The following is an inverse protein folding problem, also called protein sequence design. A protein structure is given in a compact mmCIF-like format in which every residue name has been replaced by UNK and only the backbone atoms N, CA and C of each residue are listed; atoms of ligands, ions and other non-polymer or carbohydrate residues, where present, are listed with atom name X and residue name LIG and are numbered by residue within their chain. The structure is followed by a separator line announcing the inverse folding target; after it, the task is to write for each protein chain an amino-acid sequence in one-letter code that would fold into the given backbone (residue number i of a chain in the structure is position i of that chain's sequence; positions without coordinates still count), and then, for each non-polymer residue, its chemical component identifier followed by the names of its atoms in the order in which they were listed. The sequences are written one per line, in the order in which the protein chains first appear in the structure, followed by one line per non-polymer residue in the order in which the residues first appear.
data_IF_561877597775
#
_entry.id   IF_561877597775
#
_cell.length_a   1.000
_cell.length_b   1.000
_cell.length_c   1.000
_cell.angle_alpha   90.00
_cell.angle_beta   90.00
_cell.angle_gamma   90.00
#
_symmetry.space_group_name_H-M   'P 1'
#
loop_
_entity.id
_entity.type
_entity.pdbx_description
1 polymer ?
#
# COMPACT_ATOMS: atom_id res chain seq x y z
N UNK A 1 8.98 -3.61 15.18
CA UNK A 1 8.85 -2.12 14.58
C UNK A 1 9.01 -1.18 16.05
N UNK A 2 10.08 -0.60 15.99
CA UNK A 2 9.75 0.99 16.79
C UNK A 2 8.72 1.49 16.21
N UNK A 3 7.49 2.01 17.57
CA UNK A 3 6.24 2.89 17.57
C UNK A 3 6.77 4.43 16.97
N UNK A 4 5.69 4.81 15.70
CA UNK A 4 5.89 5.95 15.40
C UNK A 4 6.16 6.80 16.48
N UNK A 5 5.87 6.77 17.69
CA UNK A 5 6.28 7.55 18.56
C UNK A 5 7.57 7.94 19.26
N UNK A 6 7.99 6.60 19.03
CA UNK A 6 9.93 6.45 19.29
C UNK A 6 11.14 6.88 18.40
N UNK A 7 10.33 6.66 17.14
CA UNK A 7 11.19 7.87 15.78
C UNK A 7 10.62 8.82 16.08
N UNK A 8 9.87 9.92 16.91
CA UNK A 8 9.87 11.47 16.63
C UNK A 8 10.46 11.10 18.53
N UNK A 9 10.41 10.57 19.66
CA UNK A 9 11.52 10.73 20.66
C UNK A 9 13.10 11.23 20.20
N UNK A 10 13.41 9.68 19.55
CA UNK A 10 14.53 10.13 18.90
C UNK A 10 14.94 11.32 18.52
N UNK A 11 14.02 11.59 17.52
CA UNK A 11 14.42 12.70 16.77
C UNK A 11 14.51 14.04 17.73
N UNK A 12 13.55 14.30 18.69
CA UNK A 12 13.36 15.44 19.57
C UNK A 12 15.10 15.03 19.86
N UNK A 13 15.28 14.15 20.86
CA UNK A 13 16.13 14.03 21.48
C UNK A 13 17.55 14.22 21.04
N UNK A 14 18.22 13.96 19.40
CA UNK A 14 18.68 14.20 18.62
C UNK A 14 18.90 15.85 18.48
N UNK A 15 17.75 16.49 18.06
CA UNK A 15 17.78 17.73 17.99
C UNK A 15 17.81 18.58 18.94
N UNK A 16 17.86 18.18 20.50
CA UNK A 16 18.27 19.20 21.93
C UNK A 16 19.36 18.92 21.66
N UNK A 17 20.09 17.52 21.79
CA UNK A 17 21.80 17.43 21.51
C UNK A 17 22.08 18.17 20.30
N UNK A 18 21.99 18.45 19.39
CA UNK A 18 22.35 19.41 18.85
C UNK A 18 22.29 21.09 18.74
N UNK A 19 21.07 20.84 19.08
CA UNK A 19 20.92 22.51 19.58
C UNK A 19 21.88 22.89 20.95
N UNK A 20 22.69 21.82 21.85
CA UNK A 20 23.34 21.85 22.93
C UNK A 20 25.23 21.71 22.43
N UNK A 21 25.04 21.10 20.83
CA UNK A 21 26.87 21.10 20.28
C UNK A 21 26.90 22.60 19.54
N UNK A 22 25.75 23.63 19.58
CA UNK A 22 25.66 24.71 18.98
C UNK A 22 25.78 25.96 19.93
N UNK A 23 25.70 25.25 21.17
CA UNK A 23 26.31 26.07 22.31
C UNK A 23 27.29 26.26 23.01
N UNK A 24 28.33 25.06 22.48
CA UNK A 24 29.83 24.64 22.75
C UNK A 24 30.79 25.03 21.70
N UNK A 25 29.84 26.14 20.81
CA UNK A 25 30.63 25.93 19.10
C UNK A 25 31.13 24.89 18.41
N UNK A 26 30.53 23.73 18.62
CA UNK A 26 30.90 22.85 17.93
C UNK A 26 29.89 22.99 16.34
N UNK A 27 30.09 23.99 15.90
CA UNK A 27 28.65 24.04 14.84
C UNK A 27 28.80 22.97 14.00
N UNK A 28 29.49 22.45 13.11
CA UNK A 28 29.64 21.35 12.44
C UNK A 28 29.41 19.83 12.74
N UNK A 29 29.10 19.74 14.16
CA UNK A 29 28.60 18.70 15.00
C UNK A 29 27.27 18.58 14.89
N UNK A 30 26.64 19.81 15.07
CA UNK A 30 25.06 20.70 15.43
C UNK A 30 24.65 20.36 14.04
N UNK A 31 25.37 20.68 12.95
CA UNK A 31 24.63 20.26 11.26
C UNK A 31 24.89 18.79 11.02
N UNK A 32 25.87 18.47 11.36
CA UNK A 32 25.40 16.77 11.10
C UNK A 32 24.96 15.88 12.09
N UNK A 33 24.23 16.51 13.10
CA UNK A 33 23.29 15.98 13.96
C UNK A 33 21.80 16.41 13.62
N UNK A 34 21.60 18.02 12.76
CA UNK A 34 20.28 17.63 12.30
C UNK A 34 20.08 17.38 11.11
N UNK A 35 21.32 16.77 10.49
CA UNK A 35 21.00 16.39 8.95
C UNK A 35 20.72 14.90 9.27
N UNK A 36 21.09 13.99 10.39
CA UNK A 36 20.86 12.81 11.02
C UNK A 36 19.43 12.70 11.48
N UNK A 37 19.09 13.86 12.12
CA UNK A 37 17.53 14.16 12.48
C UNK A 37 16.94 14.12 11.44
N UNK A 38 17.15 14.57 10.54
CA UNK A 38 16.53 14.30 8.48
C UNK A 38 16.03 13.04 8.45
N UNK A 39 17.19 12.33 8.52
CA UNK A 39 16.82 11.15 8.26
C UNK A 39 16.22 10.04 9.09
N UNK A 40 15.90 10.30 10.09
CA UNK A 40 14.85 9.72 11.16
C UNK A 40 13.18 10.19 10.77
N UNK A 41 13.34 11.49 10.50
CA UNK A 41 11.97 12.15 9.59
C UNK A 41 11.79 11.54 8.57
N UNK A 42 12.66 11.05 7.50
CA UNK A 42 12.32 10.58 6.71
C UNK A 42 11.96 8.88 6.73
N UNK A 43 12.45 8.42 7.57
CA UNK A 43 12.39 7.14 8.14
C UNK A 43 10.43 6.74 8.40
N UNK A 44 10.25 7.70 9.20
CA UNK A 44 9.14 8.09 9.73
C UNK A 44 8.15 7.65 8.54
N UNK A 45 8.08 8.48 7.42
CA UNK A 45 7.13 8.67 6.79
C UNK A 45 6.86 8.14 5.41
N UNK A 46 8.36 6.95 5.92
CA UNK A 46 8.03 5.66 4.79
C UNK A 46 8.39 4.12 5.01
N UNK A 47 7.35 3.52 5.76
CA UNK A 47 7.62 2.50 6.52
C UNK A 47 8.43 1.23 5.33
N UNK A 48 9.38 1.31 5.52
CA UNK A 48 10.49 0.27 4.98
C UNK A 48 9.50 -0.85 4.41
N UNK A 49 9.04 -1.72 5.56
CA UNK A 49 8.81 -2.68 5.82
C UNK A 49 7.69 -2.93 4.48
N UNK A 50 6.34 -1.79 4.44
CA UNK A 50 5.82 -1.74 3.22
C UNK A 50 6.54 -1.77 1.69
N UNK A 51 7.40 -0.75 1.43
CA UNK A 51 8.68 -0.70 0.27
C UNK A 51 9.30 -2.12 -0.31
N UNK A 52 9.72 -2.80 1.08
CA UNK A 52 10.79 -4.17 0.92
C UNK A 52 9.31 -5.03 0.57
N UNK A 53 8.20 -5.19 0.96
CA UNK A 53 7.32 -6.25 0.48
C UNK A 53 6.48 -5.84 -0.80
N UNK A 54 6.43 -4.67 -0.94
CA UNK A 54 6.28 -4.44 -2.38
C UNK A 54 7.18 -4.48 -3.72
N UNK A 55 8.38 -4.03 -3.29
CA UNK A 55 9.17 -4.67 -3.83
C UNK A 55 9.23 -6.29 -4.57
N UNK A 56 9.23 -7.07 -3.19
CA UNK A 56 9.10 -8.24 -3.35
C UNK A 56 7.78 -9.32 -4.15
N UNK A 57 6.99 -8.64 -4.01
CA UNK A 57 5.26 -8.48 -4.65
C UNK A 57 5.70 -8.42 -5.90
N UNK A 58 6.44 -7.27 -6.42
CA UNK A 58 6.76 -7.18 -7.85
C UNK A 58 7.49 -7.85 -8.59
N UNK A 59 8.10 -8.40 -7.76
CA UNK A 59 8.93 -9.66 -8.03
C UNK A 59 8.33 -11.40 -7.90
N UNK A 60 7.32 -11.06 -7.65
CA UNK A 60 6.00 -12.75 -7.78
C UNK A 60 6.59 -13.07 -6.39
N UNK A 61 7.33 -12.87 -5.75
CA UNK A 61 7.94 -13.20 -4.23
C UNK A 61 6.93 -13.11 -2.96
N UNK A 62 5.70 -13.89 -3.17
CA UNK A 62 4.19 -13.68 -2.35
C UNK A 62 4.98 -14.10 -0.75
N UNK A 63 5.33 -14.71 -0.36
CA UNK A 63 5.87 -15.42 0.78
C UNK A 63 7.15 -14.80 1.53
N UNK A 64 7.97 -13.60 0.38
CA UNK A 64 8.94 -13.18 1.00
C UNK A 64 8.30 -11.74 1.64
N UNK A 65 7.34 -11.25 0.53
CA UNK A 65 6.22 -9.82 1.05
C UNK A 65 5.20 -10.51 2.01
N UNK A 66 4.87 -11.70 2.31
CA UNK A 66 4.45 -11.88 3.85
C UNK A 66 5.15 -11.84 4.83
N UNK A 67 6.22 -12.00 5.17
CA UNK A 67 7.43 -12.11 5.73
C UNK A 67 7.57 -10.86 6.54
N UNK A 68 7.23 -9.92 5.53
CA UNK A 68 7.80 -8.05 5.58
C UNK A 68 6.66 -7.60 5.87
N UNK A 69 5.54 -7.78 5.90
CA UNK A 69 4.14 -7.32 5.91
C UNK A 69 3.74 -8.34 7.41
N UNK A 70 3.81 -9.33 8.23
CA UNK A 70 4.09 -10.14 9.53
C UNK A 70 4.87 -9.42 10.04
N UNK A 71 5.59 -8.81 9.94
CA UNK A 71 6.81 -7.76 10.89
C UNK A 71 5.98 -7.14 11.62
N UNK A 72 4.51 -6.49 10.53
CA UNK A 72 3.73 -5.06 11.06
C UNK A 72 2.71 -6.04 11.54
N UNK A 73 3.16 -6.19 13.33
CA UNK A 73 2.04 -6.74 14.15
C UNK A 73 1.01 -5.83 14.36
N UNK A 74 0.70 -4.62 14.91
CA UNK A 74 -0.44 -3.68 14.33
C UNK A 74 -0.55 -2.94 13.76
N UNK A 75 -1.13 -2.82 12.18
CA UNK A 75 -1.30 -1.75 10.85
C UNK A 75 -1.73 -0.78 11.52
N UNK A 76 -2.85 -0.02 12.01
CA UNK A 76 -3.54 0.78 12.52
C UNK A 76 -2.81 1.49 13.96
N UNK A 77 -2.03 1.28 14.73
CA UNK A 77 -1.34 2.00 15.95
C UNK A 77 -0.14 2.13 14.95
N UNK A 78 0.84 1.09 14.46
CA UNK A 78 2.12 1.87 13.95
C UNK A 78 1.87 2.23 12.72
N UNK A 79 1.29 2.43 11.62
CA UNK A 79 1.18 2.94 10.23
C UNK A 79 0.59 4.31 10.31
N UNK A 80 0.88 4.96 9.47
CA UNK A 80 -0.07 6.07 9.37
C UNK A 80 -1.03 5.66 8.58
N UNK A 81 -2.62 6.16 8.49
CA UNK A 81 -3.90 6.07 7.79
C UNK A 81 -3.29 6.01 6.47
N UNK A 82 -2.69 6.25 5.70
CA UNK A 82 -2.33 6.02 4.11
C UNK A 82 -1.32 5.08 3.99
N UNK A 83 -0.51 4.69 4.97
CA UNK A 83 0.50 3.35 5.12
C UNK A 83 -0.44 1.77 5.41
N UNK A 84 -1.71 2.65 6.44
CA UNK A 84 -2.65 1.27 6.77
C UNK A 84 -2.85 0.69 5.34
N UNK A 85 -3.31 1.60 4.45
CA UNK A 85 -3.97 1.71 3.10
C UNK A 85 -3.30 0.65 2.07
N UNK A 86 -1.74 1.12 2.37
CA UNK A 86 -0.77 0.15 1.88
C UNK A 86 -1.00 -0.81 2.25
N UNK A 87 -0.51 -1.71 3.41
CA UNK A 87 -0.62 -2.84 3.72
C UNK A 87 -2.01 -3.38 3.80
N UNK A 88 -3.14 -2.81 3.83
CA UNK A 88 -4.61 -3.52 3.16
C UNK A 88 -4.03 -4.30 1.67
N UNK A 89 -3.91 -3.30 1.03
CA UNK A 89 -3.42 -3.12 -0.32
C UNK A 89 -2.61 -4.19 -1.08
N UNK A 90 -1.71 -4.52 -0.32
CA UNK A 90 -0.52 -5.49 -0.59
C UNK A 90 -0.85 -7.12 0.02
N UNK A 91 -1.89 -7.15 1.71
CA UNK A 91 -2.11 -8.11 1.56
C UNK A 91 -3.71 -8.91 0.79
N UNK A 92 -4.51 -7.68 0.39
CA UNK A 92 -5.54 -8.25 -0.57
C UNK A 92 -4.64 -8.75 -1.81
N UNK A 93 -4.32 -7.69 -2.37
CA UNK A 93 -3.52 -8.60 -3.45
C UNK A 93 -3.04 -9.99 -3.62
N UNK A 94 -2.17 -10.53 -2.36
CA UNK A 94 -1.75 -11.23 -2.49
C UNK A 94 -2.71 -12.97 -2.18
N UNK A 95 -3.73 -11.70 -0.97
CA UNK A 95 -5.57 -12.82 -0.76
C UNK A 95 -6.03 -13.21 -1.96
N UNK A 96 -5.65 -12.21 -2.99
CA UNK A 96 -6.61 -12.69 -4.07
C UNK A 96 -6.43 -13.76 -4.92
N UNK A 97 -5.00 -14.30 -4.77
CA UNK A 97 -4.87 -15.51 -5.63
C UNK A 97 -5.29 -17.06 -4.45
N UNK A 98 -5.74 -16.59 -3.21
CA UNK A 98 -5.99 -17.77 -2.61
C UNK A 98 -7.27 -17.82 -1.71
N UNK A 99 -8.09 -16.50 -1.49
CA UNK A 99 -9.32 -16.30 -0.58
C UNK A 99 -9.61 -14.63 -1.45
N UNK A 100 -10.58 -15.12 -2.59
CA UNK A 100 -10.98 -13.45 -3.14
C UNK A 100 -12.39 -12.93 -1.86
N UNK A 101 -12.54 -13.61 -0.75
CA UNK A 101 -13.41 -12.89 -0.11
C UNK A 101 -12.99 -11.99 1.12
N UNK A 102 -11.28 -12.48 1.79
CA UNK A 102 -10.94 -11.59 2.58
C UNK A 102 -10.31 -10.69 1.56
N UNK A 103 -9.68 -11.06 0.17
CA UNK A 103 -9.01 -10.01 -0.61
C UNK A 103 -9.56 -8.99 -0.78
N UNK A 104 -11.25 -9.14 -1.05
CA UNK A 104 -12.17 -8.10 -1.13
C UNK A 104 -12.57 -7.34 0.15
N UNK A 105 -12.33 -7.89 1.29
CA UNK A 105 -11.97 -6.98 2.50
C UNK A 105 -10.90 -5.95 3.14
N UNK A 106 -9.72 -6.88 2.16
CA UNK A 106 -8.52 -6.03 2.59
C UNK A 106 -8.82 -5.14 1.39
N UNK A 107 -9.00 -5.11 0.13
CA UNK A 107 -9.08 -4.29 -0.88
C UNK A 107 -9.97 -3.06 -0.34
N UNK A 108 -11.32 -3.34 0.16
CA UNK A 108 -12.14 -2.48 0.50
C UNK A 108 -11.68 -1.46 1.43
N UNK A 109 -11.12 -2.23 2.33
CA UNK A 109 -10.37 -0.82 3.40
C UNK A 109 -8.86 -0.38 3.09
N UNK A 110 -8.32 -0.95 1.99
CA UNK A 110 -6.95 0.11 1.08
C UNK A 110 -7.85 1.83 0.64
N UNK A 111 -9.10 0.98 -0.11
CA UNK A 111 -9.82 2.34 -1.02
C UNK A 111 -10.05 2.86 -0.08
N UNK A 112 -10.66 3.15 0.91
CA UNK A 112 -11.51 3.64 1.82
C UNK A 112 -10.14 4.36 2.89
N UNK A 113 -9.16 4.07 3.09
CA UNK A 113 -8.36 4.49 4.06
C UNK A 113 -7.35 5.59 3.24
N UNK A 114 -7.65 5.58 1.59
CA UNK A 114 -7.03 5.99 0.66
C UNK A 114 -5.17 5.67 0.41
N UNK A 115 -4.78 5.45 -0.74
CA UNK A 115 -3.20 5.61 -1.16
C UNK A 115 -2.78 6.86 -1.45
N UNK A 116 -1.41 6.87 -1.63
CA UNK A 116 -0.61 8.64 -1.96
C UNK A 116 -0.83 8.24 -3.29
N UNK A 117 -0.54 7.23 -3.84
CA UNK A 117 -0.63 7.27 -5.14
C UNK A 117 -1.94 7.08 -6.36
N UNK A 118 -2.77 7.90 -7.19
CA UNK A 118 -3.71 7.63 -7.86
C UNK A 118 -3.93 5.86 -8.66
N UNK A 119 -2.28 5.77 -9.37
CA UNK A 119 -1.68 4.83 -10.04
C UNK A 119 -2.14 3.87 -9.42
N UNK A 120 -2.01 3.59 -7.86
CA UNK A 120 -2.33 2.98 -6.52
C UNK A 120 -3.54 2.18 -6.59
N UNK A 121 -4.01 3.42 -6.73
CA UNK A 121 -5.94 3.35 -5.95
C UNK A 121 -6.51 3.22 -7.57
N UNK A 122 -6.10 3.21 -8.20
CA UNK A 122 -6.48 2.72 -10.03
C UNK A 122 -6.40 1.44 -10.03
N UNK A 123 -5.24 0.45 -9.47
CA UNK A 123 -5.14 -0.78 -9.39
C UNK A 123 -5.46 -1.57 -8.26
N UNK A 124 -5.89 -0.56 -7.08
CA UNK A 124 -6.95 -1.47 -5.92
C UNK A 124 -8.73 -2.05 -6.44
N UNK A 125 -8.72 -0.64 -7.19
CA UNK A 125 -10.09 -0.40 -7.76
C UNK A 125 -10.07 -1.43 -9.02
N UNK A 126 -9.50 -1.87 -9.87
CA UNK A 126 -9.46 -2.49 -10.99
C UNK A 126 -9.02 -4.00 -10.32
N UNK A 127 -8.89 -4.30 -9.19
CA UNK A 127 -8.70 -5.82 -9.02
C UNK A 127 -10.39 -5.82 -7.99
N UNK A 128 -10.72 -4.82 -7.45
CA UNK A 128 -11.48 -4.68 -6.89
C UNK A 128 -12.77 -5.27 -7.90
N UNK A 129 -13.08 -4.67 -8.88
CA UNK A 129 -13.83 -4.56 -10.61
C UNK A 129 -13.35 -6.16 -11.02
N UNK A 130 -12.07 -6.51 -11.04
CA UNK A 130 -12.20 -8.19 -11.31
C UNK A 130 -12.55 -8.86 -9.79
N UNK A 131 -12.62 -9.45 -8.88
CA UNK A 131 -13.15 -9.84 -7.47
C UNK A 131 -15.08 -9.90 -7.98
N UNK A 132 -15.57 -8.06 -8.36
CA UNK A 132 -16.73 -8.10 -8.40
C UNK A 132 -17.48 -9.18 -9.73
N UNK A 133 -16.04 -8.80 -10.77
CA UNK A 133 -16.94 -9.58 -11.82
C UNK A 133 -16.92 -11.37 -11.39
N UNK A 134 -16.01 -11.99 -11.05
CA UNK A 134 -15.67 -13.10 -10.64
C UNK A 134 -17.55 -13.62 -9.37
N UNK A 135 -18.12 -12.52 -8.78
CA UNK A 135 -18.94 -12.76 -8.03
C UNK A 135 -20.21 -12.55 -8.78
N UNK A 136 -20.30 -12.13 -10.19
CA UNK A 136 -21.58 -11.43 -10.67
C UNK A 136 -21.97 -10.24 -10.54
N UNK A 137 -21.33 -9.18 -9.56
CA UNK A 137 -21.64 -8.08 -9.88
C UNK A 137 -21.23 -6.84 -10.94
N UNK A 138 -22.45 -7.19 -12.10
CA UNK A 138 -21.66 -6.45 -13.04
C UNK A 138 -22.02 -4.98 -12.51
N UNK A 139 -22.84 -4.27 -11.74
CA UNK A 139 -23.07 -2.78 -12.00
C UNK A 139 -21.95 -2.51 -11.06
N UNK A 140 -21.37 -2.92 -9.83
CA UNK A 140 -20.19 -2.43 -8.53
C UNK A 140 -18.95 -2.62 -9.74
N UNK A 141 -18.80 -3.97 -10.59
CA UNK A 141 -17.64 -3.23 -11.53
C UNK A 141 -17.46 -2.71 -12.39
N UNK A 142 -19.03 -2.39 -12.85
CA UNK A 142 -18.63 -0.91 -13.96
C UNK A 142 -18.51 0.28 -13.57
N UNK A 143 -19.00 0.18 -12.13
CA UNK A 143 -18.83 1.76 -11.41
C UNK A 143 -17.43 1.45 -10.83
N UNK A 144 -16.78 0.82 -10.79
CA UNK A 144 -15.38 0.66 -9.90
C UNK A 144 -14.21 1.06 -11.28
N UNK A 145 -14.49 0.06 -12.68
CA UNK A 145 -13.76 0.37 -13.77
C UNK A 145 -13.93 2.02 -14.55
N UNK A 146 -15.10 2.64 -14.26
CA UNK A 146 -15.39 3.83 -14.74
C UNK A 146 -14.19 4.65 -13.68
N UNK A 147 -14.21 4.56 -12.55
CA UNK A 147 -13.48 4.95 -11.69
C UNK A 147 -11.41 4.92 -11.58
N UNK A 148 -11.40 3.91 -12.28
CA UNK A 148 -10.46 3.66 -12.81
C UNK A 148 -9.58 4.43 -13.68
N UNK A 149 -10.83 4.60 -14.83
CA UNK A 149 -10.45 5.40 -16.26
C UNK A 149 -10.38 6.92 -15.53
N UNK A 150 -10.84 6.97 -14.57
CA UNK A 150 -10.42 8.86 -14.07
C UNK A 150 -9.37 8.83 -13.47
N UNK A 151 -8.87 7.85 -12.64
CA UNK A 151 -7.47 7.65 -12.01
C UNK A 151 -6.19 7.30 -12.36
N UNK A 152 -6.37 6.80 -13.67
CA UNK A 152 -5.39 5.93 -15.01
C UNK A 152 -5.10 6.90 -15.58
N UNK A 153 -4.24 8.43 -15.17
CA UNK A 153 -4.04 9.57 -16.35
C UNK A 153 -2.84 8.97 -17.02
N UNK A 154 -2.06 8.14 -16.96
CA UNK A 154 -1.04 7.86 -18.10
C UNK A 154 -1.70 6.71 -18.76
N UNK A 155 -2.76 6.05 -18.83
CA UNK A 155 -3.37 5.10 -19.51
C UNK A 155 -2.57 3.42 -19.37
N UNK A 156 -2.19 3.45 -17.97
CA UNK A 156 -1.51 2.23 -17.89
C UNK A 156 -2.16 1.21 -17.64
N UNK A 157 -3.31 1.35 -17.60
CA UNK A 157 -4.47 0.06 -17.10
C UNK A 157 -5.42 0.20 -18.23
N UNK A 158 -5.32 0.91 -19.45
CA UNK A 158 -5.71 1.01 -20.84
C UNK A 158 -6.57 -0.42 -21.01
N UNK A 159 -5.30 -1.56 -21.36
CA UNK A 159 -5.79 -2.68 -21.65
C UNK A 159 -6.43 -3.72 -20.55
N UNK A 160 -6.13 -3.58 -19.39
CA UNK A 160 -7.20 -3.99 -18.52
C UNK A 160 -8.06 -3.84 -18.38
N UNK A 161 -8.14 -2.35 -18.30
CA UNK A 161 -9.41 -2.17 -18.37
C UNK A 161 -10.94 -2.74 -19.63
N UNK A 162 -9.76 -2.45 -20.69
CA UNK A 162 -10.77 -2.97 -21.76
C UNK A 162 -10.69 -4.90 -21.75
N UNK A 163 -10.43 -5.75 -21.01
CA UNK A 163 -10.13 -7.08 -20.82
C UNK A 163 -11.46 -7.20 -20.18
N UNK A 164 -11.31 -6.18 -19.28
CA UNK A 164 -12.68 -6.95 -17.82
C UNK A 164 -13.56 -6.34 -18.81
N UNK A 165 -13.89 -5.23 -19.21
CA UNK A 165 -14.90 -4.86 -20.10
C UNK A 165 -15.29 -5.94 -20.93
N UNK A 166 -14.62 -6.57 -21.65
CA UNK A 166 -14.93 -7.67 -22.57
C UNK A 166 -14.99 -8.69 -21.90
N UNK A 167 -14.93 -9.12 -20.59
CA UNK A 167 -15.21 -10.27 -19.91
C UNK A 167 -16.82 -10.01 -19.23
N UNK A 168 -16.68 -8.47 -18.84
CA UNK A 168 -18.35 -8.40 -18.51
C UNK A 168 -19.13 -8.80 -19.02
N UNK A 169 -19.07 -8.57 -20.62
CA UNK A 169 -19.56 -8.57 -21.70
C UNK A 169 -20.33 -9.83 -22.03
N UNK A 170 -19.21 -10.94 -21.64
CA UNK A 170 -19.04 -12.29 -22.07
C UNK A 170 -20.21 -13.28 -21.29
N UNK A 171 -20.44 -12.70 -19.91
CA UNK A 171 -21.00 -13.43 -18.74
C UNK A 171 -19.89 -14.11 -17.96
N UNK A 172 -20.36 -14.89 -17.13
CA UNK A 172 -19.76 -15.96 -16.24
C UNK A 172 -19.43 -17.15 -17.33
N UNK A 173 -18.14 -17.23 -17.42
CA UNK A 173 -17.72 -18.51 -17.84
C UNK A 173 -18.65 -19.77 -17.37
N UNK A 174 -19.00 -20.62 -17.46
CA UNK A 174 -19.43 -21.84 -16.84
C UNK A 174 -18.66 -22.37 -16.25
N UNK A 175 -18.06 -22.60 -14.70
CA UNK A 175 -17.23 -23.59 -14.52
C UNK A 175 -17.04 -24.46 -15.07
N UNK A 176 -16.68 -25.30 -15.75
CA UNK A 176 -16.94 -26.87 -16.29
C UNK A 176 -16.68 -27.46 -14.75
N UNK A 177 -18.02 -28.14 -14.47
CA UNK A 177 -17.43 -29.09 -13.46
C UNK A 177 -16.61 -30.28 -13.88
N UNK A 178 -15.54 -30.60 -13.37
CA UNK A 178 -14.88 -31.92 -13.66
C UNK A 178 -15.50 -33.00 -13.20
N UNK A 179 -16.22 -33.75 -14.11
CA UNK A 179 -16.88 -34.69 -13.26
C UNK A 179 -15.47 -36.24 -13.14
#
# INVERSE_FOLDING_TARGET
MFNKIFKLVLTALTVIIAVWQFTESNIGNGIFLLLLAGIFVLLYFKNEFIILAFLKLRKQDFDGANKWLDKIKEPHTALVQKQEGYYHYLKGLMLSQTNLKEAEKHLKKAVTLGLNMDQDMAMAKLNLAGIAISKGRKIEATALLTEVKKLDKQGMLKDQVAMMKANLKKGPVPQMRRY
#
